data_IF_361287755328
#
_entry.id   IF_361287755328
#
_cell.length_a   1.000
_cell.length_b   1.000
_cell.length_c   1.000
_cell.angle_alpha   90.00
_cell.angle_beta   90.00
_cell.angle_gamma   90.00
#
_symmetry.space_group_name_H-M   'P 1'
#
loop_
_entity.id
_entity.type
_entity.pdbx_description
1 polymer ?
#
# COMPACT_ATOMS: atom_id res chain seq x y z
N UNK A 1 7.25 -10.85 7.50
CA UNK A 1 6.84 -12.46 6.71
C UNK A 1 7.76 -13.65 7.67
N UNK A 2 7.42 -14.52 7.68
CA UNK A 2 7.90 -16.15 8.39
C UNK A 2 8.80 -16.83 7.67
N UNK A 3 10.08 -16.21 7.05
CA UNK A 3 11.28 -16.39 6.27
C UNK A 3 12.36 -15.45 6.63
N UNK A 4 13.21 -16.86 7.02
CA UNK A 4 14.73 -16.20 6.83
C UNK A 4 15.34 -16.60 5.39
N UNK A 5 16.64 -16.39 5.45
CA UNK A 5 18.05 -16.86 4.44
C UNK A 5 18.93 -16.90 5.16
N UNK A 6 19.88 -17.82 5.16
CA UNK A 6 20.80 -18.80 5.70
C UNK A 6 21.91 -18.47 5.01
N UNK A 7 23.58 -18.07 5.76
CA UNK A 7 24.79 -17.74 5.39
C UNK A 7 25.02 -19.42 5.00
N UNK A 8 24.65 -20.26 5.17
CA UNK A 8 24.90 -21.38 4.35
C UNK A 8 24.03 -21.93 3.42
N UNK A 9 23.31 -20.70 2.56
CA UNK A 9 22.79 -21.18 1.18
C UNK A 9 21.45 -21.80 1.25
N UNK A 10 20.87 -21.63 2.59
CA UNK A 10 19.60 -21.83 2.44
C UNK A 10 18.36 -20.93 2.89
N UNK A 11 17.24 -21.42 2.28
CA UNK A 11 16.04 -20.44 3.06
C UNK A 11 14.98 -21.80 4.18
N UNK A 12 14.10 -20.90 4.94
CA UNK A 12 13.38 -21.72 5.44
C UNK A 12 12.32 -20.79 5.52
N UNK A 13 10.64 -20.67 4.57
CA UNK A 13 9.62 -20.00 4.78
C UNK A 13 8.84 -21.33 5.94
N UNK A 14 7.88 -20.86 6.55
CA UNK A 14 6.73 -20.64 7.32
C UNK A 14 5.52 -20.68 6.77
N UNK A 15 4.51 -21.31 6.30
CA UNK A 15 3.13 -20.93 5.77
C UNK A 15 2.70 -20.52 6.72
N UNK A 16 2.43 -19.70 7.40
CA UNK A 16 1.33 -18.86 8.40
C UNK A 16 1.48 -17.28 8.21
N UNK A 17 0.36 -16.63 8.63
CA UNK A 17 -0.02 -15.35 8.54
C UNK A 17 -0.39 -15.03 10.53
N UNK A 18 -0.49 -15.75 11.09
CA UNK A 18 -0.25 -15.95 12.47
C UNK A 18 0.68 -15.11 13.19
N UNK A 19 0.96 -14.40 14.41
CA UNK A 19 2.32 -14.29 15.41
C UNK A 19 3.13 -15.45 15.09
N UNK A 20 4.41 -14.80 15.03
CA UNK A 20 5.04 -15.91 15.34
C UNK A 20 6.47 -15.45 15.32
N UNK A 21 7.85 -16.20 16.02
CA UNK A 21 8.66 -15.68 16.81
C UNK A 21 10.26 -16.44 15.91
N UNK A 22 10.84 -15.77 15.93
CA UNK A 22 12.44 -16.97 15.23
C UNK A 22 13.78 -15.81 16.38
N UNK A 23 14.17 -16.94 17.02
CA UNK A 23 14.78 -17.25 18.02
C UNK A 23 16.30 -17.57 17.89
N UNK A 24 17.55 -16.81 17.06
CA UNK A 24 18.77 -17.32 16.89
C UNK A 24 19.49 -17.60 17.57
N UNK A 25 19.86 -16.94 19.26
CA UNK A 25 20.35 -16.50 19.74
C UNK A 25 21.36 -17.70 20.48
N UNK A 26 20.73 -19.06 20.42
CA UNK A 26 21.50 -20.04 20.72
C UNK A 26 22.57 -20.98 19.25
N UNK A 27 23.37 -21.03 19.34
CA UNK A 27 24.18 -21.30 18.41
C UNK A 27 24.42 -22.58 18.18
N UNK A 28 23.61 -23.11 18.60
CA UNK A 28 23.19 -24.87 18.30
C UNK A 28 21.93 -25.21 17.93
N UNK A 29 20.74 -24.35 18.59
CA UNK A 29 19.61 -25.07 17.72
C UNK A 29 18.66 -23.24 17.72
N UNK A 30 18.01 -23.64 16.43
CA UNK A 30 16.93 -22.01 16.38
C UNK A 30 15.89 -22.79 16.89
N UNK A 31 15.00 -21.86 17.15
CA UNK A 31 13.75 -21.73 18.12
C UNK A 31 12.64 -20.97 17.16
N UNK A 32 11.50 -21.52 16.30
CA UNK A 32 10.70 -21.07 15.92
C UNK A 32 9.74 -21.14 16.41
N UNK A 33 8.70 -20.46 16.43
CA UNK A 33 7.32 -20.57 17.31
C UNK A 33 6.33 -19.98 16.68
N UNK A 34 4.77 -20.34 16.67
CA UNK A 34 3.75 -19.67 15.40
C UNK A 34 2.50 -20.41 16.29
N UNK A 35 1.83 -19.20 16.56
CA UNK A 35 0.39 -19.10 17.29
C UNK A 35 -0.70 -20.20 16.44
N UNK A 36 -0.60 -20.57 15.21
CA UNK A 36 -1.06 -22.07 14.44
C UNK A 36 -0.19 -22.73 14.19
N UNK A 37 -0.64 -23.78 13.44
CA UNK A 37 -0.07 -24.66 13.29
C UNK A 37 -0.13 -24.51 11.69
N UNK A 38 1.26 -24.01 10.93
CA UNK A 38 1.67 -23.74 9.66
C UNK A 38 1.48 -24.49 8.91
N UNK A 39 0.36 -24.19 7.36
CA UNK A 39 0.19 -25.32 6.23
C UNK A 39 1.10 -25.87 6.32
N UNK A 40 2.53 -25.46 5.76
CA UNK A 40 3.69 -26.24 5.17
C UNK A 40 4.65 -25.38 6.11
N UNK A 41 6.19 -26.14 6.27
CA UNK A 41 7.78 -25.31 6.49
C UNK A 41 8.27 -25.91 4.94
N UNK A 42 8.96 -25.03 4.47
CA UNK A 42 9.44 -25.02 3.15
C UNK A 42 11.30 -24.70 3.33
N UNK A 43 12.17 -25.45 3.12
CA UNK A 43 13.20 -25.54 3.08
C UNK A 43 13.60 -25.64 2.12
N UNK A 44 14.72 -25.10 1.54
CA UNK A 44 15.57 -24.61 -0.47
C UNK A 44 16.83 -24.34 0.05
N UNK A 45 17.63 -24.70 -0.41
CA UNK A 45 19.13 -24.91 -0.22
C UNK A 45 19.40 -24.30 -2.43
N UNK A 46 20.79 -24.37 -2.16
CA UNK A 46 21.21 -23.45 -3.79
C UNK A 46 22.49 -23.67 -3.52
N UNK A 47 23.22 -23.66 -4.80
CA UNK A 47 24.99 -23.65 -4.40
C UNK A 47 25.42 -21.74 -4.09
N UNK A 48 24.45 -21.24 -4.93
CA UNK A 48 25.24 -19.63 -4.77
C UNK A 48 23.64 -18.84 -4.00
N UNK A 49 24.23 -17.63 -3.24
CA UNK A 49 23.01 -17.05 -2.99
C UNK A 49 21.91 -16.03 -4.09
N UNK A 50 22.52 -16.04 -5.66
CA UNK A 50 22.22 -15.85 -6.08
C UNK A 50 20.87 -16.44 -6.93
N UNK A 51 20.76 -17.70 -6.98
CA UNK A 51 20.02 -19.11 -7.13
C UNK A 51 19.43 -19.39 -6.50
N UNK A 52 19.50 -19.45 -5.17
CA UNK A 52 18.82 -19.25 -3.35
C UNK A 52 17.86 -18.10 -3.57
N UNK A 53 18.05 -16.73 -3.97
CA UNK A 53 16.84 -16.06 -4.03
C UNK A 53 16.01 -15.86 -5.29
N UNK A 54 16.63 -16.75 -6.41
CA UNK A 54 16.10 -16.85 -7.52
C UNK A 54 14.83 -17.94 -7.31
N UNK A 55 15.28 -19.07 -6.29
CA UNK A 55 14.15 -19.98 -6.02
C UNK A 55 13.12 -19.47 -4.81
N UNK A 56 13.96 -18.75 -3.99
CA UNK A 56 12.58 -18.00 -3.25
C UNK A 56 11.82 -17.06 -3.49
N UNK A 57 12.75 -15.83 -4.81
CA UNK A 57 11.07 -14.80 -5.19
C UNK A 57 10.59 -15.62 -6.48
N UNK A 58 11.19 -17.05 -6.68
CA UNK A 58 9.82 -17.50 -7.64
C UNK A 58 9.01 -18.39 -6.98
N UNK A 59 9.17 -18.46 -5.42
CA UNK A 59 7.51 -18.71 -4.71
C UNK A 59 6.94 -17.82 -4.06
N UNK A 60 7.99 -16.83 -3.43
CA UNK A 60 7.07 -15.79 -2.79
C UNK A 60 6.00 -14.58 -3.78
N UNK A 61 6.88 -14.54 -5.09
CA UNK A 61 6.94 -13.51 -5.94
C UNK A 61 7.45 -12.72 -6.27
N UNK A 62 7.11 -11.82 -7.21
CA UNK A 62 8.27 -10.81 -7.61
C UNK A 62 7.51 -9.63 -7.93
N UNK A 63 8.25 -8.45 -7.76
CA UNK A 63 7.48 -7.12 -7.80
C UNK A 63 7.25 -6.92 -9.61
N UNK A 64 5.80 -6.27 -9.57
CA UNK A 64 5.51 -5.89 -11.55
C UNK A 64 7.09 -4.75 -11.85
N UNK A 65 7.18 -4.74 -13.26
CA UNK A 65 7.97 -3.87 -13.73
C UNK A 65 7.77 -2.23 -13.34
N UNK A 66 8.13 -1.80 -13.29
CA UNK A 66 8.11 -0.13 -12.97
C UNK A 66 8.14 0.50 -13.94
N UNK A 67 6.87 1.21 -14.53
CA UNK A 67 7.34 2.06 -15.98
C UNK A 67 8.12 2.93 -16.15
N UNK A 68 8.81 3.15 -17.06
CA UNK A 68 9.85 3.95 -17.81
C UNK A 68 9.74 6.04 -17.04
N UNK A 69 8.62 6.20 -16.86
CA UNK A 69 8.25 7.04 -16.78
C UNK A 69 9.02 7.61 -15.37
N UNK A 70 8.78 6.59 -14.27
CA UNK A 70 9.31 6.92 -12.76
C UNK A 70 10.94 7.21 -12.91
N UNK A 71 11.81 6.88 -14.07
CA UNK A 71 13.05 7.31 -13.66
C UNK A 71 13.66 8.59 -14.60
N UNK A 72 12.47 9.36 -14.97
CA UNK A 72 12.79 10.17 -16.21
C UNK A 72 12.38 11.89 -15.32
N UNK A 73 12.41 11.53 -14.04
CA UNK A 73 12.55 13.09 -13.14
C UNK A 73 11.74 12.90 -11.88
N UNK A 74 11.92 14.12 -11.38
CA UNK A 74 11.33 14.42 -9.99
C UNK A 74 9.98 13.89 -10.01
N UNK A 75 9.15 13.15 -8.78
CA UNK A 75 8.20 13.42 -8.35
C UNK A 75 7.57 14.17 -7.59
N UNK A 76 6.72 15.32 -7.94
CA UNK A 76 6.71 16.34 -6.66
C UNK A 76 5.53 16.31 -5.60
N UNK A 77 5.85 16.30 -4.43
CA UNK A 77 5.02 16.24 -3.70
C UNK A 77 3.99 17.50 -3.22
N UNK A 78 3.09 17.86 -3.71
CA UNK A 78 2.13 19.21 -3.48
C UNK A 78 1.12 19.08 -2.79
N UNK A 79 0.36 19.78 -2.14
CA UNK A 79 -0.75 19.89 -1.37
C UNK A 79 -1.57 21.30 -1.37
N UNK A 80 -2.36 21.36 -1.14
CA UNK A 80 -3.21 22.99 -1.09
C UNK A 80 -4.53 23.50 -2.51
N UNK A 81 -4.72 22.44 -3.12
CA UNK A 81 -5.28 22.69 -4.08
C UNK A 81 -5.00 23.01 -5.89
N UNK A 82 -6.13 23.33 -6.70
CA UNK A 82 -5.11 23.66 -7.90
C UNK A 82 -4.25 24.63 -8.21
N UNK A 83 -4.09 26.04 -7.90
CA UNK A 83 -3.16 26.64 -8.04
C UNK A 83 -2.04 26.57 -7.21
N UNK A 84 -1.80 26.35 -6.16
CA UNK A 84 -0.61 25.72 -5.89
C UNK A 84 0.01 24.57 -6.48
N UNK A 85 -0.74 23.36 -6.51
CA UNK A 85 -0.24 22.08 -6.74
C UNK A 85 0.42 22.11 -8.26
N UNK A 86 -0.31 22.43 -9.26
CA UNK A 86 0.06 22.90 -10.43
C UNK A 86 1.12 23.85 -10.80
N UNK A 87 0.82 24.98 -9.82
CA UNK A 87 1.93 25.92 -9.51
C UNK A 87 3.53 25.65 -9.09
N UNK A 88 3.52 24.88 -8.89
CA UNK A 88 4.45 24.07 -8.19
C UNK A 88 5.56 23.56 -9.17
N UNK A 89 4.81 22.99 -10.05
CA UNK A 89 5.14 22.02 -11.17
C UNK A 89 5.89 23.23 -12.24
N UNK A 90 4.94 24.07 -12.32
CA UNK A 90 5.58 25.26 -13.39
C UNK A 90 6.80 26.08 -12.88
N UNK A 91 6.90 26.18 -11.55
CA UNK A 91 7.77 26.76 -11.21
C UNK A 91 9.05 25.95 -11.20
N UNK A 92 8.91 24.40 -11.05
CA UNK A 92 10.38 23.51 -10.96
C UNK A 92 10.45 23.80 -12.60
N UNK A 93 9.61 23.58 -13.82
CA UNK A 93 10.05 23.43 -14.79
C UNK A 93 11.16 24.78 -15.21
N UNK A 94 10.43 25.68 -14.99
CA UNK A 94 11.48 27.37 -14.80
C UNK A 94 12.29 27.36 -14.33
N UNK A 95 12.76 26.15 -13.10
CA UNK A 95 14.28 26.05 -12.53
C UNK A 95 14.74 25.33 -13.33
N UNK A 96 14.14 24.85 -14.33
CA UNK A 96 15.25 23.28 -15.13
C UNK A 96 14.91 21.96 -14.52
N UNK A 97 14.47 22.28 -13.74
CA UNK A 97 14.14 20.78 -13.02
C UNK A 97 13.36 19.74 -13.69
N UNK A 98 13.94 18.78 -13.97
CA UNK A 98 12.91 17.45 -14.57
C UNK A 98 11.78 17.15 -13.77
N UNK A 99 11.04 17.42 -14.06
CA UNK A 99 9.54 16.60 -13.17
C UNK A 99 9.21 15.91 -14.06
N UNK A 100 8.95 14.22 -13.66
CA UNK A 100 8.08 12.96 -14.49
C UNK A 100 6.30 12.59 -13.61
N UNK A 101 6.58 13.87 -12.25
CA UNK A 101 5.11 13.59 -11.80
C UNK A 101 4.67 14.51 -10.92
N UNK A 102 3.50 14.52 -10.37
CA UNK A 102 3.14 15.42 -9.21
C UNK A 102 1.96 14.73 -8.47
N UNK A 103 2.52 14.57 -7.15
CA UNK A 103 1.52 13.88 -6.17
C UNK A 103 0.74 14.80 -5.43
N UNK A 104 -0.20 14.29 -5.77
CA UNK A 104 -1.55 15.33 -4.71
C UNK A 104 -2.16 14.49 -3.84
N UNK A 105 -1.59 13.96 -2.40
CA UNK A 105 -2.56 13.62 -1.45
C UNK A 105 -3.66 13.76 -1.11
N UNK A 106 -3.64 14.66 -1.00
CA UNK A 106 -5.30 16.10 -0.81
C UNK A 106 -5.92 16.02 -1.99
N UNK A 107 -6.19 15.22 -2.92
CA UNK A 107 -6.72 15.66 -4.01
C UNK A 107 -8.54 15.18 -3.72
N UNK A 108 -8.96 14.39 -2.88
CA UNK A 108 -9.76 13.97 -2.09
C UNK A 108 -10.62 14.95 -1.62
N UNK A 109 -9.86 16.05 -1.00
CA UNK A 109 -10.06 16.86 -0.10
C UNK A 109 -9.70 16.72 1.53
N UNK A 110 -9.88 17.71 1.64
CA UNK A 110 -9.54 17.51 3.94
C UNK A 110 -10.75 18.18 4.94
N UNK A 111 -10.44 18.00 6.17
CA UNK A 111 -10.94 18.13 7.00
C UNK A 111 -10.32 18.52 8.14
N UNK A 112 -10.80 19.34 9.08
CA UNK A 112 -9.98 19.96 10.48
C UNK A 112 -10.59 19.41 11.24
N UNK A 113 -9.26 18.85 12.49
CA UNK A 113 -10.06 18.01 13.44
C UNK A 113 -9.04 18.74 14.20
N UNK A 114 -9.27 18.77 15.71
CA UNK A 114 -8.59 19.45 16.84
C UNK A 114 -7.00 18.92 16.49
N UNK A 115 -6.39 17.96 15.68
CA UNK A 115 -5.51 17.27 15.53
C UNK A 115 -4.59 17.95 14.10
N UNK A 116 -5.92 18.84 13.47
CA UNK A 116 -5.03 19.52 12.68
C UNK A 116 -6.25 19.33 11.43
N UNK A 117 -5.20 19.70 9.97
CA UNK A 117 -6.02 19.11 8.50
C UNK A 117 -5.49 17.74 8.67
N UNK A 118 -6.64 16.28 8.19
CA UNK A 118 -7.01 15.55 7.75
C UNK A 118 -7.31 15.58 6.39
N UNK A 119 -7.15 14.23 5.92
CA UNK A 119 -7.54 13.96 4.50
C UNK A 119 -9.23 13.12 4.50
N UNK A 120 -9.72 13.94 3.80
CA UNK A 120 -11.28 13.22 3.70
C UNK A 120 -11.07 12.29 2.85
N UNK A 121 -11.24 10.83 3.59
CA UNK A 121 -11.10 9.22 3.04
C UNK A 121 -12.46 9.33 2.68
N UNK A 122 -12.94 9.70 1.40
CA UNK A 122 -14.45 9.47 -0.22
C UNK A 122 -13.60 9.25 -0.88
N UNK A 123 -12.92 8.92 -1.65
CA UNK A 123 -12.38 8.71 -2.82
C UNK A 123 -12.69 9.31 -4.10
N UNK A 124 -13.48 10.40 -3.83
CA UNK A 124 -13.47 11.58 -5.15
C UNK A 124 -12.44 12.67 -5.52
N UNK A 125 -12.25 13.26 -6.37
CA UNK A 125 -12.12 14.55 -6.28
C UNK A 125 -12.30 15.59 -5.52
N UNK A 126 -12.01 16.57 -5.18
CA UNK A 126 -12.75 17.24 -3.93
C UNK A 126 -13.00 18.79 -5.30
N UNK A 127 -14.19 18.82 -5.75
CA UNK A 127 -14.26 19.36 -6.58
C UNK A 127 -13.85 21.25 -6.55
N UNK A 128 -14.15 21.96 -5.01
CA UNK A 128 -13.88 23.12 -4.83
C UNK A 128 -12.46 23.38 -4.50
N UNK A 129 -11.57 22.00 -4.06
CA UNK A 129 -9.77 21.91 -4.18
C UNK A 129 -9.47 21.82 -5.32
N UNK A 130 -9.76 21.04 -6.25
CA UNK A 130 -9.40 20.70 -7.81
C UNK A 130 -10.46 20.72 -8.43
N UNK A 131 -11.24 21.71 -8.82
CA UNK A 131 -12.26 22.16 -9.89
C UNK A 131 -11.56 21.74 -11.07
N UNK A 132 -12.13 20.70 -12.10
CA UNK A 132 -12.22 20.41 -13.26
C UNK A 132 -10.69 19.29 -13.16
N UNK A 133 -10.39 18.52 -12.33
CA UNK A 133 -8.99 18.32 -12.05
C UNK A 133 -8.81 17.23 -13.18
N UNK A 134 -9.45 16.05 -13.89
CA UNK A 134 -9.59 15.66 -14.89
C UNK A 134 -8.71 16.12 -16.47
N UNK A 135 -9.35 17.33 -16.21
CA UNK A 135 -9.16 18.45 -17.57
C UNK A 135 -7.32 18.32 -16.97
N UNK A 136 -7.23 19.00 -16.10
CA UNK A 136 -5.81 19.01 -15.46
C UNK A 136 -5.01 18.03 -15.84
N UNK A 137 -5.41 17.10 -15.29
CA UNK A 137 -4.74 15.83 -15.58
C UNK A 137 -3.95 15.18 -17.00
N UNK A 138 -5.26 15.82 -18.13
CA UNK A 138 -4.65 15.66 -19.27
C UNK A 138 -3.89 16.78 -19.47
N UNK A 139 -3.58 17.79 -19.08
CA UNK A 139 -2.61 18.99 -19.10
C UNK A 139 -1.58 18.53 -18.85
N UNK A 140 -1.31 17.83 -17.80
CA UNK A 140 0.20 17.67 -17.39
C UNK A 140 0.67 16.45 -18.28
N UNK A 141 -0.61 15.12 -18.43
CA UNK A 141 -0.16 14.01 -19.97
C UNK A 141 0.96 14.72 -21.69
N UNK A 142 -0.24 15.88 -21.66
CA UNK A 142 0.49 16.55 -23.11
C UNK A 142 1.50 16.97 -22.44
N UNK A 143 2.27 17.42 -21.28
CA UNK A 143 3.43 17.51 -21.04
C UNK A 143 4.50 16.42 -20.64
N UNK A 144 4.00 15.19 -20.91
CA UNK A 144 4.65 13.89 -20.41
C UNK A 144 4.74 13.88 -19.50
N UNK A 145 4.05 14.98 -17.83
CA UNK A 145 3.68 14.51 -17.00
C UNK A 145 3.07 13.68 -16.02
N UNK A 146 2.91 12.74 -15.17
CA UNK A 146 2.18 11.83 -14.40
C UNK A 146 1.59 12.52 -13.52
N UNK A 147 0.33 12.46 -13.17
CA UNK A 147 -0.25 12.97 -11.66
C UNK A 147 -0.87 11.60 -11.06
N UNK A 148 -0.35 11.58 -9.21
CA UNK A 148 -0.64 10.58 -8.55
C UNK A 148 -1.43 11.29 -7.31
N UNK A 149 -2.07 10.15 -6.92
CA UNK A 149 -2.94 10.41 -6.26
C UNK A 149 -2.58 10.01 -4.62
N UNK A 150 -3.70 9.33 -3.50
CA UNK A 150 -3.58 8.73 -2.32
C UNK A 150 -4.49 8.06 -2.04
N UNK A 151 -4.81 6.68 -1.77
CA UNK A 151 -5.87 5.38 -1.69
C UNK A 151 -5.73 5.17 -0.20
N UNK A 152 -6.50 4.89 0.82
CA UNK A 152 -6.79 3.84 1.41
C UNK A 152 -7.47 2.76 1.82
N UNK A 153 -8.08 1.58 2.27
CA UNK A 153 -8.52 0.62 2.48
C UNK A 153 -9.86 1.15 3.56
N UNK A 154 -10.20 2.34 3.95
CA UNK A 154 -11.09 2.85 5.31
C UNK A 154 -12.08 4.24 3.91
N UNK A 155 -13.08 4.21 4.60
CA UNK A 155 -14.19 5.15 3.95
C UNK A 155 -14.68 5.51 5.10
N UNK A 156 -14.59 6.97 5.07
CA UNK A 156 -14.83 7.69 6.23
C UNK A 156 -16.45 7.64 6.59
N UNK A 157 -16.85 7.83 7.59
CA UNK A 157 -18.65 7.45 7.59
C UNK A 157 -19.19 8.21 7.30
N UNK A 158 -18.93 9.64 7.52
CA UNK A 158 -20.09 10.52 6.46
C UNK A 158 -20.10 10.79 4.98
N UNK A 159 -19.66 9.95 4.56
CA UNK A 159 -18.73 10.07 2.63
C UNK A 159 -19.80 9.55 2.47
N UNK A 160 -19.80 10.03 1.42
CA UNK A 160 -20.80 9.33 -0.04
C UNK A 160 -20.63 7.39 -0.15
N UNK A 161 -19.24 7.84 -0.47
CA UNK A 161 -19.11 6.18 -1.02
C UNK A 161 -19.06 4.58 0.19
N UNK A 162 -19.06 5.62 1.82
CA UNK A 162 -19.22 4.67 2.90
C UNK A 162 -21.27 4.35 3.07
N UNK A 163 -21.64 5.15 3.10
CA UNK A 163 -22.96 5.41 2.42
C UNK A 163 -23.70 4.51 1.38
N UNK A 164 -23.23 4.09 0.45
CA UNK A 164 -22.95 3.27 -0.60
C UNK A 164 -22.74 1.87 -0.17
N UNK A 165 -21.79 1.90 0.21
CA UNK A 165 -20.71 0.58 0.85
C UNK A 165 -21.67 -0.27 1.80
N UNK A 166 -22.08 0.60 2.85
CA UNK A 166 -22.95 0.57 3.75
C UNK A 166 -24.24 -0.24 3.34
N UNK A 167 -25.01 0.15 2.14
CA UNK A 167 -25.86 -0.42 1.59
C UNK A 167 -25.90 -1.91 0.94
N UNK A 168 -24.55 -1.94 0.83
CA UNK A 168 -24.07 -3.43 0.06
C UNK A 168 -23.05 -4.04 0.87
N UNK A 169 -23.17 -3.89 2.12
CA UNK A 169 -22.80 -4.49 3.50
C UNK A 169 -21.53 -4.87 3.25
N UNK A 170 -20.59 -3.87 2.62
CA UNK A 170 -18.84 -4.06 1.97
C UNK A 170 -18.26 -3.97 3.01
N UNK A 171 -18.38 -3.85 4.49
CA UNK A 171 -17.85 -3.24 5.52
C UNK A 171 -17.69 -4.41 6.73
N UNK A 172 -16.82 -4.68 7.29
CA UNK A 172 -16.16 -5.76 8.28
C UNK A 172 -17.65 -5.39 9.19
N UNK A 173 -17.70 -6.42 10.00
CA UNK A 173 -18.98 -6.03 11.44
C UNK A 173 -18.06 -6.76 12.71
N UNK A 174 -19.39 -6.15 13.26
CA UNK A 174 -19.18 -6.30 15.14
C UNK A 174 -19.81 -7.63 15.26
N UNK A 175 -19.76 -8.39 16.26
CA UNK A 175 -20.34 -9.36 16.82
C UNK A 175 -21.54 -9.13 17.24
N UNK A 176 -22.08 -8.11 16.94
CA UNK A 176 -23.60 -7.70 17.28
C UNK A 176 -23.64 -7.45 15.80
N UNK A 177 -23.47 -7.42 14.82
CA UNK A 177 -24.02 -7.54 13.33
C UNK A 177 -23.79 -6.13 12.87
N UNK A 178 -23.07 -4.90 13.81
CA UNK A 178 -22.95 -3.31 13.19
C UNK A 178 -21.63 -3.31 12.58
N UNK A 179 -21.70 -2.30 11.77
CA UNK A 179 -20.87 -1.95 10.81
C UNK A 179 -19.58 -1.70 12.04
N UNK A 180 -18.32 -1.98 11.92
CA UNK A 180 -16.66 -2.20 12.75
C UNK A 180 -16.01 -0.65 12.08
N UNK A 181 -15.91 0.18 12.77
CA UNK A 181 -16.08 1.88 12.89
C UNK A 181 -14.46 1.71 13.38
N UNK A 182 -13.28 2.08 13.02
CA UNK A 182 -12.01 2.84 13.65
C UNK A 182 -11.51 3.95 13.44
N UNK A 183 -11.33 4.57 15.11
CA UNK A 183 -11.48 6.21 15.21
C UNK A 183 -10.24 6.14 14.81
N UNK A 184 -9.79 7.23 13.91
CA UNK A 184 -8.34 7.74 13.08
C UNK A 184 -8.76 9.37 13.77
N UNK A 185 -9.23 9.67 15.43
CA UNK A 185 -8.86 10.68 15.99
C UNK A 185 -9.74 12.20 15.61
N UNK A 186 -11.27 12.20 16.12
CA UNK A 186 -12.20 12.68 16.18
C UNK A 186 -12.90 12.13 14.69
N UNK A 187 -13.07 11.76 13.91
CA UNK A 187 -13.78 10.80 12.56
C UNK A 187 -12.98 9.39 12.81
N UNK A 188 -14.38 8.62 12.28
CA UNK A 188 -14.39 7.22 12.19
C UNK A 188 -14.59 7.23 10.56
N UNK A 189 -14.16 5.29 10.56
CA UNK A 189 -13.99 5.15 9.19
C UNK A 189 -14.14 3.32 9.40
N UNK A 190 -15.58 3.22 7.99
CA UNK A 190 -15.86 1.77 7.99
C UNK A 190 -14.27 1.12 7.42
N UNK A 191 -14.42 -0.01 7.67
CA UNK A 191 -13.31 -1.39 7.39
C UNK A 191 -13.53 -1.80 6.11
N UNK A 192 -13.48 -1.75 4.80
CA UNK A 192 -13.66 -2.51 3.57
C UNK A 192 -13.47 -3.68 3.90
N UNK A 193 -14.32 -4.82 3.83
CA UNK A 193 -14.22 -6.38 4.11
C UNK A 193 -13.38 -6.91 3.30
N UNK A 194 -12.01 -7.00 2.37
CA UNK A 194 -11.53 -7.31 1.47
C UNK A 194 -11.42 -9.21 1.40
N UNK A 195 -12.01 -9.87 2.09
CA UNK A 195 -12.37 -11.33 2.36
C UNK A 195 -13.85 -11.45 1.89
N UNK A 196 -14.55 -10.61 1.88
CA UNK A 196 -15.82 -10.42 0.91
C UNK A 196 -15.53 -10.20 -0.56
N UNK A 197 -16.16 -11.58 -1.55
CA UNK A 197 -16.06 -11.18 -2.93
C UNK A 197 -17.02 -10.18 -3.36
N UNK A 198 -17.78 -9.39 -2.73
CA UNK A 198 -18.60 -8.63 -3.38
C UNK A 198 -17.87 -6.87 -3.19
N UNK A 199 -17.32 -6.69 -1.93
CA UNK A 199 -16.52 -6.05 -0.92
C UNK A 199 -15.34 -5.91 -2.17
N UNK A 200 -14.59 -6.70 -2.32
CA UNK A 200 -13.34 -6.40 -2.76
C UNK A 200 -13.67 -6.51 -4.41
N UNK A 201 -14.79 -6.57 -4.79
CA UNK A 201 -14.58 -6.14 -6.26
C UNK A 201 -15.42 -4.74 -6.29
N UNK A 202 -16.26 -4.41 -5.43
CA UNK A 202 -16.46 -3.37 -5.03
C UNK A 202 -15.90 -2.13 -5.07
N UNK A 203 -14.76 -2.37 -4.25
CA UNK A 203 -13.79 -1.08 -3.90
C UNK A 203 -13.06 -1.26 -5.20
N UNK A 204 -12.61 -2.55 -5.51
CA UNK A 204 -11.57 -2.32 -7.24
C UNK A 204 -11.93 -1.77 -7.96
N UNK A 205 -13.49 -2.34 -8.22
CA UNK A 205 -14.27 -1.06 -9.79
C UNK A 205 -14.66 0.31 -9.33
N UNK A 206 -15.43 0.27 -8.64
CA UNK A 206 -16.25 1.70 -8.03
C UNK A 206 -15.07 2.69 -7.76
N UNK A 207 -14.17 2.10 -6.54
CA UNK A 207 -13.08 3.65 -5.68
C UNK A 207 -12.02 3.23 -6.82
N UNK A 208 -11.08 1.79 -7.33
CA UNK A 208 -9.89 2.49 -7.98
C UNK A 208 -10.10 2.73 -9.38
N UNK A 209 -10.75 1.42 -10.09
CA UNK A 209 -11.37 1.91 -11.31
C UNK A 209 -11.57 3.19 -11.57
N UNK A 210 -12.85 3.53 -11.19
CA UNK A 210 -13.44 4.39 -11.42
C UNK A 210 -13.80 5.78 -11.05
N UNK A 211 -13.06 6.26 -9.71
CA UNK A 211 -12.80 7.34 -9.08
C UNK A 211 -11.23 7.54 -9.42
N UNK A 212 -10.34 6.70 -9.79
CA UNK A 212 -8.83 7.06 -10.15
C UNK A 212 -8.38 6.70 -11.57
N UNK A 213 -8.36 5.47 -11.70
CA UNK A 213 -7.89 5.40 -13.17
C UNK A 213 -8.75 5.79 -14.59
N UNK A 214 -10.18 5.91 -14.11
CA UNK A 214 -10.85 6.30 -15.27
C UNK A 214 -11.04 7.87 -15.53
N UNK A 215 -10.37 8.65 -14.31
CA UNK A 215 -10.10 10.41 -14.73
C UNK A 215 -9.03 10.52 -14.43
N UNK A 216 -7.86 9.55 -15.11
CA UNK A 216 -6.41 9.68 -15.11
C UNK A 216 -5.14 9.83 -14.21
N UNK A 217 -5.53 9.33 -13.52
CA UNK A 217 -4.41 9.15 -12.51
C UNK A 217 -3.87 7.83 -12.52
N UNK A 218 -2.71 8.13 -12.76
CA UNK A 218 -1.18 7.60 -12.76
C UNK A 218 -1.02 6.34 -12.03
N UNK A 219 -0.92 7.01 -10.70
CA UNK A 219 -0.78 6.09 -9.14
C UNK A 219 -0.98 7.04 -8.24
N UNK A 220 -1.02 5.94 -6.99
CA UNK A 220 -1.23 6.88 -5.73
C UNK A 220 -0.26 6.18 -4.79
N UNK A 221 -0.20 7.15 -3.50
CA UNK A 221 0.21 6.18 -2.46
C UNK A 221 -1.46 5.33 -1.80
N UNK A 222 -1.09 3.93 -2.12
CA UNK A 222 -1.64 3.02 -1.24
C UNK A 222 -1.90 2.40 -0.15
N UNK A 223 -1.64 3.47 0.99
CA UNK A 223 -1.54 3.95 2.28
C UNK A 223 -2.09 2.66 3.20
N UNK A 224 -1.89 2.18 4.36
CA UNK A 224 -1.89 1.50 5.16
C UNK A 224 -1.96 -0.16 4.96
N UNK A 225 -2.71 -1.11 5.24
CA UNK A 225 -2.86 -2.43 5.08
C UNK A 225 -2.63 -3.55 5.99
N UNK A 226 -1.23 -2.41 6.84
CA UNK A 226 -1.53 -3.16 7.80
C UNK A 226 -2.26 -2.92 9.08
N UNK A 227 -3.48 -2.21 9.28
CA UNK A 227 -4.05 -1.38 10.53
C UNK A 227 -5.49 -2.32 10.03
N UNK A 228 -5.45 -3.53 10.14
CA UNK A 228 -6.52 -4.45 10.41
C UNK A 228 -6.65 -4.47 12.01
N UNK A 229 -7.86 -3.83 13.00
CA UNK A 229 -8.07 -4.21 14.19
C UNK A 229 -8.62 -5.91 14.45
N UNK A 230 -8.20 -6.44 15.54
CA UNK A 230 -7.73 -7.98 15.88
C UNK A 230 -9.26 -8.24 16.76
N UNK A 231 -9.72 -7.16 17.74
CA UNK A 231 -10.65 -6.96 18.71
C UNK A 231 -12.11 -6.93 18.57
N UNK A 232 -13.05 -7.31 18.84
CA UNK A 232 -14.52 -7.38 18.63
C UNK A 232 -14.61 -7.31 16.40
N UNK A 233 -14.16 -7.80 16.05
CA UNK A 233 -13.79 -7.93 14.35
C UNK A 233 -14.60 -9.28 14.07
N UNK A 234 -15.39 -9.29 13.03
CA UNK A 234 -15.84 -10.50 12.19
C UNK A 234 -16.02 -10.03 11.29
N UNK A 235 -14.87 -10.67 9.98
CA UNK A 235 -14.73 -10.85 8.74
C UNK A 235 -15.60 -11.93 7.84
N UNK A 236 -16.27 -11.77 6.47
CA UNK A 236 -17.10 -12.40 5.49
C UNK A 236 -16.47 -14.31 5.74
N UNK A 237 -14.94 -14.29 5.62
CA UNK A 237 -14.33 -15.63 5.21
C UNK A 237 -14.60 -16.19 7.07
N UNK A 238 -15.10 -15.55 8.14
CA UNK A 238 -14.74 -16.44 8.94
C UNK A 238 -13.79 -16.77 9.82
N UNK A 239 -12.94 -16.39 9.39
CA UNK A 239 -10.85 -16.77 9.45
C UNK A 239 -11.17 -15.31 10.77
N UNK A 240 -10.25 -15.66 12.10
CA UNK A 240 -9.56 -14.82 13.03
C UNK A 240 -9.27 -13.63 12.66
N UNK A 241 -9.46 -12.33 13.19
CA UNK A 241 -9.22 -11.32 12.48
C UNK A 241 -7.41 -11.32 12.84
N UNK A 242 -6.80 -12.11 14.21
CA UNK A 242 -5.46 -12.30 14.50
C UNK A 242 -5.07 -13.26 13.61
N UNK A 243 -5.39 -14.08 12.41
CA UNK A 243 -4.48 -14.74 11.84
C UNK A 243 -4.80 -13.72 10.10
N UNK A 244 -5.76 -13.68 9.93
CA UNK A 244 -5.59 -12.05 9.06
C UNK A 244 -4.80 -10.85 8.93
N UNK A 245 -4.80 -10.38 10.08
CA UNK A 245 -4.10 -9.05 10.16
C UNK A 245 -3.11 -9.11 9.71
N UNK A 246 -1.81 -10.35 9.14
CA UNK A 246 -1.00 -10.07 8.65
C UNK A 246 -1.16 -10.51 7.09
N UNK A 247 -2.00 -10.87 6.58
CA UNK A 247 -2.39 -11.20 5.62
C UNK A 247 -3.52 -10.14 4.59
N UNK A 248 -3.77 -9.11 5.62
CA UNK A 248 -4.48 -8.34 5.47
C UNK A 248 -3.39 -7.00 4.32
N UNK A 249 -2.50 -6.15 4.32
CA UNK A 249 -1.41 -5.97 3.68
C UNK A 249 -1.72 -6.58 1.85
N UNK A 250 -1.39 -7.87 1.45
CA UNK A 250 -1.66 -9.09 0.61
C UNK A 250 -3.02 -9.10 0.04
N UNK A 251 -3.94 -8.38 0.80
CA UNK A 251 -5.32 -8.64 -0.27
C UNK A 251 -5.65 -7.08 -0.14
N UNK A 252 -4.93 -6.41 0.08
CA UNK A 252 -4.85 -4.29 -0.41
C UNK A 252 -4.12 -4.37 -1.38
N UNK A 253 -3.08 -5.05 -1.61
CA UNK A 253 -2.09 -4.98 -2.73
C UNK A 253 -2.39 -5.69 -3.79
N UNK A 254 -3.01 -6.59 -3.62
CA UNK A 254 -4.20 -7.34 -4.63
C UNK A 254 -5.16 -6.69 -5.45
N UNK A 255 -5.71 -6.31 -4.71
CA UNK A 255 -6.84 -5.27 -5.15
C UNK A 255 -6.43 -4.24 -5.70
N UNK A 256 -5.55 -3.47 -5.33
CA UNK A 256 -4.60 -2.38 -6.69
C UNK A 256 -4.11 -2.72 -7.71
N UNK A 257 -3.33 -4.19 -7.45
CA UNK A 257 -2.97 -4.67 -8.55
C UNK A 257 -4.01 -5.32 -9.48
N UNK A 258 -5.24 -6.00 -9.24
CA UNK A 258 -6.13 -6.68 -10.05
C UNK A 258 -6.94 -5.14 -10.65
N UNK A 259 -6.82 -4.37 -10.04
CA UNK A 259 -7.88 -3.22 -10.84
C UNK A 259 -6.79 -2.71 -11.86
N UNK A 260 -5.62 -2.39 -11.62
CA UNK A 260 -4.88 -1.91 -12.67
C UNK A 260 -4.90 -2.91 -14.01
N UNK A 261 -4.91 -4.42 -13.31
CA UNK A 261 -4.56 -5.39 -14.09
C UNK A 261 -5.46 -5.62 -15.10
N UNK A 262 -6.79 -5.21 -14.67
CA UNK A 262 -8.08 -5.07 -15.48
C UNK A 262 -8.53 -4.56 -16.46
N UNK A 263 -7.33 -2.93 -15.84
CA UNK A 263 -8.13 -1.62 -16.51
C UNK A 263 -7.23 -2.32 -17.84
N UNK A 264 -6.11 -3.17 -18.24
CA UNK A 264 -5.13 -2.75 -19.19
C UNK A 264 -3.85 -1.91 -19.05
N UNK A 265 -3.38 -1.32 -17.85
CA UNK A 265 -2.54 -0.46 -17.36
C UNK A 265 -1.27 -1.24 -16.59
N UNK A 266 -1.27 -2.31 -16.50
CA UNK A 266 0.18 -2.99 -15.90
C UNK A 266 1.01 -2.25 -16.57
N UNK A 267 2.47 -2.40 -15.78
CA UNK A 267 3.43 -1.44 -16.04
C UNK A 267 3.28 -0.06 -16.82
N UNK A 268 2.56 0.31 -16.49
CA UNK A 268 1.73 2.43 -16.81
C UNK A 268 2.14 2.67 -15.36
N UNK A 269 1.15 2.10 -14.62
CA UNK A 269 0.51 2.90 -13.49
C UNK A 269 1.49 2.28 -11.88
N UNK A 270 1.71 3.10 -10.82
CA UNK A 270 2.68 2.77 -10.01
C UNK A 270 1.83 3.07 -8.75
N UNK A 271 1.55 2.74 -7.61
CA UNK A 271 0.76 2.18 -6.88
C UNK A 271 1.94 1.88 -5.39
N UNK A 272 2.39 2.88 -4.63
CA UNK A 272 3.21 2.63 -3.86
C UNK A 272 2.78 2.13 -2.11
N UNK A 273 3.18 1.23 -1.59
CA UNK A 273 2.59 0.54 -0.50
C UNK A 273 3.44 0.68 1.14
N UNK A 274 3.15 1.16 2.63
CA UNK A 274 4.16 0.91 3.17
C UNK A 274 4.30 -0.72 3.74
N UNK A 275 2.48 -1.65 3.47
CA UNK A 275 2.57 -2.54 4.28
C UNK A 275 2.88 -3.65 3.40
N UNK A 276 2.98 -4.87 3.61
CA UNK A 276 3.33 -6.07 3.19
C UNK A 276 3.47 -7.11 4.14
N UNK A 277 2.97 -8.68 3.66
CA UNK A 277 3.32 -9.61 4.19
C UNK A 277 3.65 -10.49 2.67
N UNK A 278 3.80 -12.32 3.64
CA UNK A 278 4.07 -12.99 2.34
C UNK A 278 3.23 -13.08 1.15
N UNK A 279 3.88 -13.11 0.20
CA UNK A 279 3.18 -12.70 -1.41
C UNK A 279 2.91 -11.19 -1.14
N UNK A 280 2.90 -10.52 -1.14
CA UNK A 280 3.07 -8.99 -1.52
C UNK A 280 3.65 -8.49 -2.77
N UNK A 281 4.63 -9.09 -2.41
CA UNK A 281 5.51 -9.29 -3.83
C UNK A 281 5.13 -8.97 -5.36
N UNK A 282 3.99 -10.15 -5.77
CA UNK A 282 3.39 -10.26 -6.31
C UNK A 282 2.39 -9.28 -6.84
N UNK A 283 2.59 -8.70 -5.91
CA UNK A 283 1.35 -7.22 -6.42
C UNK A 283 1.50 -5.81 -6.00
N UNK A 284 2.79 -5.52 -5.26
CA UNK A 284 3.14 -4.42 -4.91
C UNK A 284 3.77 -4.19 -5.91
N UNK A 285 3.64 -2.90 -6.51
CA UNK A 285 4.47 -2.34 -7.56
C UNK A 285 5.61 -1.49 -6.73
N UNK A 286 5.73 -0.65 -5.53
CA UNK A 286 6.57 0.11 -5.17
C UNK A 286 6.38 -0.15 -3.71
N UNK A 287 7.21 -0.54 -2.89
CA UNK A 287 7.09 -0.18 -1.01
C UNK A 287 8.36 1.10 -1.28
N UNK A 288 7.56 2.07 0.18
CA UNK A 288 8.00 2.96 1.00
C UNK A 288 8.09 2.65 2.04
N UNK A 289 9.51 3.53 2.79
CA UNK A 289 9.53 3.25 4.47
C UNK A 289 8.02 3.90 5.20
N UNK A 290 7.28 4.70 4.98
CA UNK A 290 6.28 4.81 5.71
C UNK A 290 7.19 6.31 6.08
N UNK A 291 6.43 6.64 7.39
CA UNK A 291 6.18 8.03 7.74
C UNK A 291 7.45 8.37 8.68
N UNK A 292 8.72 8.05 8.08
CA UNK A 292 10.25 8.54 8.97
C UNK A 292 10.40 9.70 8.93
N UNK A 293 11.28 9.61 9.94
CA UNK A 293 11.75 10.72 10.49
C UNK A 293 12.75 11.74 9.69
N UNK A 294 12.67 12.60 8.95
CA UNK A 294 13.57 14.00 7.53
C UNK A 294 15.00 13.83 8.81
N UNK A 295 16.02 12.57 8.94
CA UNK A 295 17.15 12.99 9.90
C UNK A 295 17.90 11.89 9.25
N UNK A 296 18.75 11.75 10.30
CA UNK A 296 20.22 10.42 9.91
C UNK A 296 19.94 9.79 11.49
N UNK A 297 18.82 9.82 12.30
CA UNK A 297 19.02 9.07 13.05
C UNK A 297 18.87 7.42 13.15
N UNK A 298 19.27 7.05 13.60
CA UNK A 298 19.25 4.97 14.28
C UNK A 298 17.78 4.95 14.38
N UNK A 299 17.23 5.63 14.88
CA UNK A 299 15.59 4.92 15.34
C UNK A 299 14.71 5.15 14.02
N UNK A 300 14.51 5.79 13.54
CA UNK A 300 13.62 6.44 12.38
C UNK A 300 13.94 7.43 11.20
N UNK A 301 15.21 7.69 10.89
CA UNK A 301 16.05 8.56 9.81
C UNK A 301 16.33 7.54 9.06
N UNK A 302 16.98 8.11 7.91
CA UNK A 302 17.56 7.22 6.81
C UNK A 302 18.45 6.35 6.61
N UNK A 303 19.18 6.25 8.40
CA UNK A 303 19.73 4.84 8.28
C UNK A 303 19.17 3.69 8.42
N UNK A 304 17.77 4.21 8.93
CA UNK A 304 16.95 2.66 9.48
C UNK A 304 16.44 2.07 7.75
N UNK A 305 16.08 3.10 7.22
CA UNK A 305 15.46 3.57 5.64
C UNK A 305 16.54 2.03 4.86
N UNK A 306 17.97 2.67 5.05
CA UNK A 306 18.57 1.83 3.97
C UNK A 306 18.92 -0.09 4.27
N UNK A 307 18.61 0.03 6.05
CA UNK A 307 18.48 -1.33 6.52
C UNK A 307 17.53 -2.19 5.81
N UNK A 308 16.38 -1.35 6.25
CA UNK A 308 15.07 -1.95 5.87
C UNK A 308 15.01 -2.73 4.16
N UNK A 309 15.34 -1.57 3.21
CA UNK A 309 15.57 -1.73 2.00
C UNK A 309 16.62 -2.81 1.52
N UNK A 310 17.76 -3.08 1.85
CA UNK A 310 18.19 -4.14 1.78
C UNK A 310 17.68 -5.60 2.51
N UNK A 311 16.93 -5.74 3.82
CA UNK A 311 16.72 -6.53 3.90
C UNK A 311 14.88 -6.92 3.39
N UNK A 312 14.77 -6.13 3.12
CA UNK A 312 13.63 -6.47 2.12
C UNK A 312 13.59 -6.61 0.75
N UNK A 313 14.76 -6.70 0.08
CA UNK A 313 15.70 -7.31 -0.98
C UNK A 313 15.62 -8.68 -0.77
N UNK A 314 16.50 -8.78 0.03
CA UNK A 314 16.48 -10.38 0.53
C UNK A 314 15.23 -11.36 0.75
N UNK A 315 14.05 -10.95 0.87
CA UNK A 315 12.69 -11.30 0.49
C UNK A 315 12.20 -10.84 -0.69
N UNK A 316 12.53 -10.41 -1.56
CA UNK A 316 11.95 -10.36 -3.27
C UNK A 316 11.34 -8.56 -3.13
N UNK A 317 11.33 -7.83 -1.58
CA UNK A 317 11.16 -6.41 -2.28
C UNK A 317 12.48 -5.46 -2.40
N UNK A 318 12.55 -5.89 -3.89
CA UNK A 318 13.77 -4.93 -3.82
C UNK A 318 13.44 -3.66 -4.47
N UNK A 319 12.59 -3.22 -5.10
CA UNK A 319 11.55 -1.80 -5.72
C UNK A 319 10.56 -1.68 -4.47
N UNK A 320 11.87 -0.03 -4.00
CA UNK A 320 11.33 0.40 -2.76
C UNK A 320 11.64 2.10 -2.99
N UNK A 321 11.53 2.72 -2.03
CA UNK A 321 11.87 4.61 -1.99
C UNK A 321 11.50 4.50 -0.73
N UNK A 322 12.37 5.82 -0.26
CA UNK A 322 11.84 6.61 0.77
C UNK A 322 11.19 8.43 0.59
N UNK A 323 10.73 8.56 1.03
CA UNK A 323 10.28 10.43 1.38
C UNK A 323 11.59 11.18 1.63
N UNK A 324 11.91 11.91 1.19
CA UNK A 324 12.83 12.72 1.05
C UNK A 324 12.30 14.76 1.46
#
# INVERSE_FOLDING_TARGET
>A
QPTYVSSRHYYLHMDTTAYGDFDFRNPRYHELQCWNVPGFIRIEAAPTFVELLEKLTAFLGRQPELPEWIYNGLIIGAQGGNERSFGIVDKSLEHGIKVSGLWCQDWCGKRVTSFGKRLQWDWHFHKEMYPDLPKHIEELHARGIKFLGYVNPYLVNDGELYAEGKKRGVFAKKADGSDYLVDFGEFYCGVVDFTNPEAYNWFKDEVIKKYTLDIGIDGWMADFGEYLPTDDLVLANGVSPMIEHNHWPVLWAKCNYDAVKESGKLGQVVYFMRAGGTGSQKYCTLLWAGDQSVDFSRHDGLCTVICAALSSGMVGCGLNHCDI
#
